data_IF_882846476111
#
_entry.id   IF_882846476111
#
_cell.length_a   1.000
_cell.length_b   1.000
_cell.length_c   1.000
_cell.angle_alpha   90.00
_cell.angle_beta   90.00
_cell.angle_gamma   90.00
#
_symmetry.space_group_name_H-M   'P 1'
#
loop_
_entity.id
_entity.type
_entity.pdbx_description
1 polymer ?
#
# COMPACT_ATOMS: atom_id res chain seq x y z
N UNK A 1 12.56 6.30 15.04
CA UNK A 1 11.19 7.11 15.29
C UNK A 1 10.45 6.44 14.35
N UNK A 2 9.60 6.11 15.14
CA UNK A 2 7.78 4.91 14.52
C UNK A 2 7.25 5.54 13.58
N UNK A 3 7.65 5.85 12.56
CA UNK A 3 6.01 7.15 11.44
C UNK A 3 5.26 6.36 11.00
N UNK A 4 4.17 6.12 12.30
CA UNK A 4 2.62 5.68 12.25
C UNK A 4 1.93 7.01 11.68
N UNK A 5 1.36 6.32 10.47
CA UNK A 5 0.69 7.04 9.13
C UNK A 5 -0.75 6.67 9.29
N UNK A 6 -1.62 7.47 9.43
CA UNK A 6 -2.77 7.37 9.15
C UNK A 6 -3.31 7.28 7.53
N UNK A 7 -3.52 6.45 6.59
CA UNK A 7 -3.74 6.78 5.46
C UNK A 7 -5.15 6.24 4.59
N UNK A 8 -5.62 6.80 3.52
CA UNK A 8 -6.97 5.93 2.43
C UNK A 8 -6.15 5.31 1.40
N UNK A 9 -6.56 4.16 1.34
CA UNK A 9 -6.57 3.49 0.21
C UNK A 9 -6.25 3.72 -0.99
N UNK A 10 -6.02 3.68 -1.77
CA UNK A 10 -6.16 4.25 -2.96
C UNK A 10 -6.86 3.60 -4.24
N UNK A 11 -6.85 2.19 -4.25
CA UNK A 11 -7.21 1.17 -4.71
C UNK A 11 -8.00 -0.14 -4.13
N UNK A 12 -9.04 -0.57 -5.19
CA UNK A 12 -9.36 -2.05 -4.30
C UNK A 12 -8.42 -2.77 -4.42
N UNK A 13 -8.16 -3.30 -3.14
CA UNK A 13 -7.44 -4.87 -3.30
C UNK A 13 -7.92 -5.63 -2.23
N UNK A 14 -7.22 -7.19 -2.35
CA UNK A 14 -7.67 -8.49 -2.00
C UNK A 14 -6.51 -8.69 -1.17
N UNK A 15 -6.87 -8.64 0.27
CA UNK A 15 -5.79 -9.95 0.96
C UNK A 15 -5.40 -10.93 0.71
N UNK A 16 -3.91 -11.24 0.51
CA UNK A 16 -4.02 -13.13 0.40
C UNK A 16 -3.67 -13.73 1.34
N UNK A 17 -3.70 -13.81 2.40
CA UNK A 17 -4.16 -14.47 3.41
C UNK A 17 -5.24 -14.77 3.81
N UNK A 18 -6.08 -13.75 3.90
CA UNK A 18 -7.38 -14.44 4.20
C UNK A 18 -8.92 -14.26 2.82
N UNK A 19 -8.51 -13.50 2.07
CA UNK A 19 -9.56 -13.50 0.74
C UNK A 19 -9.90 -12.32 1.12
N UNK A 20 -10.45 -11.97 2.10
CA UNK A 20 -10.89 -10.27 2.13
C UNK A 20 -10.50 -8.97 1.17
N UNK A 21 -11.77 -8.48 0.83
CA UNK A 21 -11.21 -7.34 0.01
C UNK A 21 -11.16 -5.97 0.74
N UNK A 22 -10.66 -4.76 0.75
CA UNK A 22 -10.66 -3.67 1.12
C UNK A 22 -10.85 -2.56 -0.33
N UNK A 23 -11.73 -2.34 0.07
CA UNK A 23 -11.97 -0.99 -1.12
C UNK A 23 -11.13 0.45 -1.18
N UNK A 24 -11.49 0.85 -2.13
CA UNK A 24 -10.94 2.34 -2.31
C UNK A 24 -11.63 3.36 -1.14
N UNK A 25 -10.76 3.73 -0.37
CA UNK A 25 -11.70 5.02 0.55
C UNK A 25 -11.15 4.49 2.03
N UNK A 26 -10.90 3.13 2.20
CA UNK A 26 -10.52 2.70 3.19
C UNK A 26 -9.82 3.06 4.36
N UNK A 27 -10.16 3.58 5.52
CA UNK A 27 -9.02 4.07 6.53
C UNK A 27 -7.93 2.62 7.02
N UNK A 28 -6.66 3.46 6.94
CA UNK A 28 -6.06 2.21 7.61
C UNK A 28 -4.56 2.61 7.97
N UNK A 29 -4.35 2.50 9.47
CA UNK A 29 -3.32 2.88 10.17
C UNK A 29 -1.96 1.58 9.88
N UNK A 30 -0.90 2.16 9.49
CA UNK A 30 -0.09 2.00 9.25
C UNK A 30 1.62 2.10 9.38
N UNK A 31 2.74 1.38 9.12
CA UNK A 31 3.95 2.54 9.22
C UNK A 31 4.70 2.91 7.91
N UNK A 32 5.19 4.39 7.68
CA UNK A 32 5.86 4.64 7.19
C UNK A 32 7.48 4.00 7.23
N UNK A 33 7.81 3.60 5.73
CA UNK A 33 9.21 3.48 5.67
C UNK A 33 9.97 4.08 4.85
N UNK A 34 11.33 4.43 4.63
CA UNK A 34 11.43 5.20 3.20
C UNK A 34 12.66 3.87 2.88
N UNK A 35 12.21 3.95 1.46
CA UNK A 35 12.70 2.33 0.56
C UNK A 35 13.48 3.17 -0.43
N UNK A 36 14.47 4.29 -0.31
CA UNK A 36 15.34 4.94 -0.96
C UNK A 36 14.77 5.91 -1.67
N UNK A 37 15.83 6.49 -2.95
CA UNK A 37 15.32 7.59 -3.94
C UNK A 37 15.09 6.83 -5.01
N UNK A 38 14.52 7.42 -5.51
CA UNK A 38 14.82 7.46 -7.59
C UNK A 38 15.48 7.67 -7.79
N UNK A 39 16.45 7.30 -9.04
CA UNK A 39 17.27 7.75 -9.08
C UNK A 39 16.52 8.79 -11.04
N UNK A 40 16.09 8.08 -10.98
CA UNK A 40 15.46 9.00 -13.02
C UNK A 40 14.79 10.17 -12.01
N UNK A 41 13.95 10.35 -11.42
CA UNK A 41 13.14 11.28 -10.78
C UNK A 41 13.78 12.26 -9.71
N UNK A 42 14.30 12.01 -9.18
CA UNK A 42 15.17 12.34 -7.99
C UNK A 42 14.34 12.57 -6.55
N UNK A 43 13.18 12.11 -6.62
CA UNK A 43 12.21 12.02 -5.57
C UNK A 43 12.24 10.82 -4.53
N UNK A 44 11.92 10.62 -3.64
CA UNK A 44 12.04 9.94 -2.28
C UNK A 44 10.94 8.68 -2.48
N UNK A 45 10.96 7.70 -2.49
CA UNK A 45 10.38 6.28 -2.85
C UNK A 45 10.21 6.15 -1.42
N UNK A 46 9.00 5.89 -1.02
CA UNK A 46 7.87 5.41 0.07
C UNK A 46 7.15 4.14 0.17
N UNK A 47 7.95 3.36 1.13
CA UNK A 47 7.52 2.35 1.94
C UNK A 47 6.45 2.00 2.68
N UNK A 48 4.77 1.48 2.71
CA UNK A 48 3.98 1.65 3.60
C UNK A 48 3.57 0.27 4.08
N UNK A 49 3.62 -0.27 5.35
CA UNK A 49 3.32 -1.43 5.45
C UNK A 49 1.89 -1.31 6.70
N UNK A 50 0.92 -1.87 6.04
CA UNK A 50 -0.48 -2.09 6.63
C UNK A 50 -0.70 -3.61 6.92
N UNK A 51 -1.67 -3.38 8.29
CA UNK A 51 -2.03 -5.13 8.52
C UNK A 51 -3.63 -5.16 7.85
N UNK A 52 -4.12 -6.50 7.09
CA UNK A 52 -5.46 -6.96 7.37
C UNK A 52 -5.86 -6.87 8.56
N UNK A 53 -7.17 -6.29 8.59
CA UNK A 53 -8.28 -6.00 9.75
C UNK A 53 -9.03 -7.50 10.33
N UNK A 54 -8.99 -8.46 9.84
CA UNK A 54 -9.61 -9.71 9.74
C UNK A 54 -8.33 -10.76 10.20
N UNK A 55 -7.12 -10.63 9.12
CA UNK A 55 -6.33 -12.04 9.69
C UNK A 55 -4.51 -11.04 10.25
N UNK A 56 -4.93 -10.47 10.14
CA UNK A 56 -3.59 -9.23 10.82
C UNK A 56 -2.10 -9.57 9.48
N UNK A 57 -2.47 -10.15 8.23
CA UNK A 57 -1.46 -10.29 8.03
C UNK A 57 -1.21 -8.96 7.33
N UNK A 58 0.04 -8.49 6.94
CA UNK A 58 1.09 -7.59 6.51
C UNK A 58 0.93 -7.71 5.45
N UNK A 59 0.28 -6.32 4.78
CA UNK A 59 0.65 -5.96 3.11
C UNK A 59 1.60 -4.36 2.95
N UNK A 60 2.18 -5.01 1.86
CA UNK A 60 3.09 -3.45 1.56
C UNK A 60 2.85 -3.20 0.29
N UNK A 61 2.78 -1.26 0.25
CA UNK A 61 2.30 -0.47 -0.92
C UNK A 61 3.97 0.18 -0.91
N UNK A 62 4.30 0.67 -1.97
CA UNK A 62 5.23 1.66 -2.81
C UNK A 62 4.81 2.51 -3.59
N UNK A 63 4.97 3.89 -3.50
CA UNK A 63 5.55 4.94 -4.00
C UNK A 63 5.77 4.61 -5.90
N UNK A 64 5.24 5.03 -6.44
CA UNK A 64 5.68 4.95 -7.96
C UNK A 64 5.72 5.99 -8.18
N UNK A 65 6.90 7.17 -8.46
CA UNK A 65 6.68 8.26 -9.46
C UNK A 65 6.61 8.75 -10.31
N UNK A 66 7.22 7.06 -10.93
CA UNK A 66 6.84 7.37 -12.85
C UNK A 66 5.07 7.32 -12.99
N UNK A 67 4.23 6.53 -12.15
CA UNK A 67 2.93 6.65 -12.82
C UNK A 67 2.21 7.17 -11.92
N UNK A 68 2.89 8.29 -11.05
CA UNK A 68 1.92 9.04 -10.14
C UNK A 68 0.86 8.06 -9.21
N UNK A 69 1.36 7.08 -8.92
CA UNK A 69 0.36 6.11 -8.40
C UNK A 69 1.03 5.39 -6.85
N UNK A 70 0.33 4.32 -6.88
CA UNK A 70 0.80 3.42 -5.65
C UNK A 70 0.89 2.03 -6.65
N UNK A 71 1.81 1.31 -5.79
CA UNK A 71 2.05 -0.18 -6.33
C UNK A 71 2.19 -1.09 -5.08
N UNK A 72 1.31 -2.47 -5.08
CA UNK A 72 1.30 -3.09 -4.16
C UNK A 72 2.91 -4.09 -4.75
N UNK A 73 3.07 -4.43 -3.49
CA UNK A 73 5.00 -4.69 -3.27
C UNK A 73 4.31 -6.81 -2.94
N UNK A 74 3.46 -6.44 -1.67
CA UNK A 74 3.28 -7.72 -1.02
C UNK A 74 1.94 -8.01 -0.38
N UNK A 75 1.68 -9.33 0.12
CA UNK A 75 0.96 -9.30 1.42
C UNK A 75 -0.72 -9.23 0.35
N UNK A 76 -1.12 -8.74 -0.73
CA UNK A 76 -2.21 -8.43 -1.43
C UNK A 76 -2.10 -8.61 -3.22
N UNK A 77 -3.63 -8.31 -3.34
CA UNK A 77 -3.66 -8.50 -5.25
C UNK A 77 -4.53 -7.14 -5.51
N UNK A 78 -4.18 -6.77 -6.16
CA UNK A 78 -4.86 -5.28 -6.91
C UNK A 78 -5.80 -5.85 -7.29
N UNK A 79 -7.27 -5.78 -7.40
CA UNK A 79 -8.55 -5.98 -7.73
C UNK A 79 -9.07 -4.91 -8.66
N UNK A 80 -8.82 -5.60 -10.55
CA UNK A 80 -9.00 -4.52 -11.38
C UNK A 80 -10.49 -4.21 -11.03
N UNK A 81 -11.07 -3.16 -11.11
CA UNK A 81 -12.43 -2.79 -11.56
C UNK A 81 -12.91 -3.18 -12.68
N UNK A 82 -13.90 -3.90 -13.09
CA UNK A 82 -14.54 -4.43 -14.13
C UNK A 82 -15.27 -3.04 -14.78
N UNK A 83 -15.14 -1.78 -15.62
CA UNK A 83 -15.37 -1.24 -16.06
C UNK A 83 -16.81 -1.96 -16.99
#
# INVERSE_FOLDING_TARGET
MEKSVKMLIPFDLRCNGCGRRTCKGDRFQGLKEEAGRDACFGVEIYRFQFQCPSCRAAFYIKSDPGRYDYIVESGATLVPRKV
#
